data_IF_955381906931
#
_entry.id   IF_955381906931
#
_cell.length_a   1.000
_cell.length_b   1.000
_cell.length_c   1.000
_cell.angle_alpha   90.00
_cell.angle_beta   90.00
_cell.angle_gamma   90.00
#
_symmetry.space_group_name_H-M   'P 1'
#
loop_
_entity.id
_entity.type
_entity.pdbx_description
1 polymer ?
#
# COMPACT_ATOMS: atom_id res chain seq x y z
N UNK A 1 3.27 2.69 -2.15
CA UNK A 1 2.20 1.84 -2.25
C UNK A 1 0.70 2.13 -1.24
N UNK A 2 0.78 2.21 -0.18
CA UNK A 2 -0.52 2.61 1.11
C UNK A 2 -1.18 3.88 -0.17
N UNK A 3 -0.68 4.95 -0.67
CA UNK A 3 -1.17 5.96 -1.09
C UNK A 3 -2.47 5.58 -2.06
N UNK A 4 -1.73 4.88 -3.08
CA UNK A 4 -2.18 4.01 -4.29
C UNK A 4 -3.33 3.38 -3.74
N UNK A 5 -3.35 2.70 -2.96
CA UNK A 5 -4.55 1.66 -2.14
C UNK A 5 -5.74 2.27 -1.71
N UNK A 6 -5.21 3.87 -1.14
CA UNK A 6 -5.97 4.50 -0.80
C UNK A 6 -6.89 5.26 -1.25
N UNK A 7 -6.29 5.52 -2.74
CA UNK A 7 -6.97 6.58 -3.52
C UNK A 7 -7.46 5.51 -4.81
N UNK A 8 -7.67 4.26 -4.45
CA UNK A 8 -8.52 3.35 -5.63
C UNK A 8 -7.94 2.86 -6.84
N UNK A 9 -6.58 2.93 -7.10
CA UNK A 9 -5.79 2.93 -8.68
C UNK A 9 -5.23 2.25 -8.77
N UNK A 10 -5.16 1.18 -7.18
CA UNK A 10 -4.39 -0.37 -7.48
C UNK A 10 -5.73 -1.46 -8.19
N UNK A 11 -5.13 -1.52 -9.40
CA UNK A 11 -5.52 -3.04 -10.20
C UNK A 11 -5.58 -4.37 -9.27
N UNK A 12 -4.41 -4.73 -9.03
CA UNK A 12 -3.54 -5.55 -8.81
C UNK A 12 -2.49 -5.59 -8.21
N UNK A 13 -2.80 -5.80 -6.17
CA UNK A 13 -1.54 -5.83 -5.59
C UNK A 13 -1.09 -7.55 -5.56
N UNK A 14 0.32 -7.10 -6.05
CA UNK A 14 1.18 -8.08 -5.33
C UNK A 14 2.07 -8.41 -4.36
N UNK A 15 1.96 -8.84 -3.53
CA UNK A 15 2.69 -9.23 -2.52
C UNK A 15 3.35 -10.34 -2.34
N UNK A 16 4.97 -10.25 -2.22
CA UNK A 16 5.95 -10.82 -2.01
C UNK A 16 6.12 -11.21 -0.28
N UNK A 17 7.22 -11.23 0.11
CA UNK A 17 8.11 -11.55 1.25
C UNK A 17 8.02 -10.02 1.85
N UNK A 18 7.10 -9.73 2.72
CA UNK A 18 7.00 -8.50 3.58
C UNK A 18 8.12 -8.82 4.92
N UNK A 19 7.81 -10.08 5.49
CA UNK A 19 8.37 -10.05 6.67
C UNK A 19 7.65 -9.31 8.19
N UNK A 20 8.45 -8.85 8.84
CA UNK A 20 7.96 -8.26 9.99
C UNK A 20 7.59 -6.64 9.41
N UNK A 21 7.46 -6.35 8.70
CA UNK A 21 7.23 -4.77 7.95
C UNK A 21 5.53 -4.54 8.43
N UNK A 22 5.61 -3.09 9.21
CA UNK A 22 4.68 -2.49 9.86
C UNK A 22 3.94 -1.50 9.26
N UNK A 23 2.74 -0.84 9.30
CA UNK A 23 1.77 -0.16 8.74
C UNK A 23 1.53 1.05 9.73
N UNK A 24 0.79 1.74 9.25
CA UNK A 24 -0.18 2.71 10.50
C UNK A 24 -1.47 2.73 9.38
N UNK A 25 -2.54 2.76 10.60
CA UNK A 25 -4.40 2.76 9.93
C UNK A 25 -4.58 4.08 10.55
N UNK A 26 -5.45 5.26 9.78
CA UNK A 26 -6.41 6.04 10.60
C UNK A 26 -7.74 4.93 10.94
N UNK A 27 -8.82 6.00 11.62
CA UNK A 27 -10.07 5.21 11.86
C UNK A 27 -10.27 4.43 11.10
N UNK A 28 -10.20 5.05 9.73
CA UNK A 28 -10.89 3.55 8.79
C UNK A 28 -9.43 2.93 8.43
N UNK A 29 -9.42 1.69 8.74
CA UNK A 29 -8.71 0.85 8.42
C UNK A 29 -7.98 0.74 6.94
N UNK A 30 -8.81 1.61 5.94
CA UNK A 30 -8.56 1.37 4.50
C UNK A 30 -8.11 2.78 4.33
N UNK A 31 -7.57 3.77 4.88
CA UNK A 31 -6.80 5.25 5.49
C UNK A 31 -5.48 4.54 6.17
N UNK A 32 -4.37 3.89 5.63
CA UNK A 32 -3.17 3.21 5.76
C UNK A 32 -1.87 4.08 5.07
N UNK A 33 -1.31 3.95 5.82
CA UNK A 33 0.15 4.45 5.39
C UNK A 33 1.59 3.89 6.14
N UNK A 34 2.64 4.78 5.51
CA UNK A 34 3.72 3.90 5.67
C UNK A 34 4.51 4.05 7.63
N UNK A 35 3.67 5.38 7.84
CA UNK A 35 3.99 6.22 9.41
C UNK A 35 2.74 7.13 9.61
N UNK A 36 3.49 7.53 10.78
CA UNK A 36 2.77 8.20 11.43
C UNK A 36 2.65 9.46 11.08
N UNK A 37 3.91 10.00 10.22
CA UNK A 37 3.40 11.62 9.83
C UNK A 37 2.89 11.38 8.30
N UNK A 38 3.21 10.55 7.44
CA UNK A 38 2.39 10.50 6.44
C UNK A 38 0.53 10.32 6.56
N UNK A 39 0.25 9.78 7.76
CA UNK A 39 -1.04 9.72 8.22
C UNK A 39 -1.11 11.48 8.70
N UNK A 40 -0.28 12.53 9.44
CA UNK A 40 -0.28 13.79 10.17
C UNK A 40 -0.78 14.44 8.27
N UNK A 41 0.07 13.79 7.41
CA UNK A 41 -0.31 15.14 6.08
C UNK A 41 -1.68 14.87 6.07
N UNK A 42 -2.31 13.62 6.44
CA UNK A 42 -3.68 13.75 5.84
C UNK A 42 -4.45 14.14 6.93
N UNK A 43 -4.24 14.44 7.36
CA UNK A 43 -4.82 15.34 8.79
C UNK A 43 -5.75 14.13 9.58
N UNK A 44 -5.11 12.95 9.89
CA UNK A 44 -5.44 11.77 10.35
C UNK A 44 -4.48 11.23 11.53
N UNK A 45 -5.34 11.10 12.72
CA UNK A 45 -3.84 10.78 13.71
C UNK A 45 -3.77 8.92 13.95
N UNK A 46 -2.95 8.46 14.17
CA UNK A 46 -2.46 7.45 14.08
C UNK A 46 -3.44 6.57 14.86
N UNK A 47 -4.37 5.56 14.78
CA UNK A 47 -5.54 4.73 15.40
C UNK A 47 -4.58 3.52 15.88
N UNK A 48 -4.21 2.41 14.60
CA UNK A 48 -3.58 1.07 15.13
C UNK A 48 -2.09 0.99 14.06
N UNK A 49 -1.16 0.95 14.75
CA UNK A 49 -0.01 -0.37 13.87
C UNK A 49 -0.65 -1.53 13.41
N UNK A 50 -0.39 -2.30 12.29
CA UNK A 50 -0.17 -3.35 11.68
C UNK A 50 0.53 -3.65 11.03
N UNK A 51 0.50 -5.15 10.93
CA UNK A 51 1.46 -5.68 10.32
C UNK A 51 1.25 -5.54 8.68
N UNK A 52 2.15 -5.25 7.37
CA UNK A 52 1.59 -4.80 6.37
C UNK A 52 1.43 -6.30 5.41
N UNK A 53 1.74 -7.38 5.54
CA UNK A 53 1.51 -8.60 5.23
C UNK A 53 -0.49 -8.64 5.27
N UNK A 54 -1.02 -7.86 6.50
CA UNK A 54 -2.42 -8.00 6.50
C UNK A 54 -3.13 -6.84 5.81
N UNK A 55 -1.86 -5.83 6.67
CA UNK A 55 -3.28 -4.45 6.37
C UNK A 55 -3.57 -4.02 4.61
N UNK A 56 -1.92 -4.52 4.26
CA UNK A 56 -1.49 -4.18 2.50
C UNK A 56 -2.69 -4.75 1.74
N UNK A 57 -3.24 -6.20 2.29
CA UNK A 57 -3.76 -6.95 1.48
C UNK A 57 -5.62 -6.60 1.46
N UNK A 58 -6.15 -6.23 3.13
CA UNK A 58 -7.27 -5.83 3.49
C UNK A 58 -7.42 -4.14 2.34
N UNK A 59 -6.35 -4.00 2.06
CA UNK A 59 -6.71 -2.23 2.00
C UNK A 59 -7.10 -2.66 0.16
N UNK A 60 -6.43 -3.67 -0.08
CA UNK A 60 -6.72 -3.90 -1.85
C UNK A 60 -8.11 -4.26 -2.01
N UNK A 61 -8.54 -5.55 -1.02
CA UNK A 61 -10.23 -6.14 -1.15
C UNK A 61 -10.74 -4.76 -1.47
N UNK A 62 -10.88 -4.01 0.10
CA UNK A 62 -11.35 -3.01 -0.01
C UNK A 62 -12.07 -1.83 -0.82
N UNK A 63 -10.89 -1.57 -1.71
CA UNK A 63 -10.40 -1.11 -3.35
C UNK A 63 -11.81 -1.37 -4.59
N UNK A 64 -11.32 -2.97 -4.41
CA UNK A 64 -12.22 -3.64 -5.57
C UNK A 64 -10.27 -4.18 -6.23
N UNK A 65 -9.72 -4.63 -5.61
CA UNK A 65 -8.08 -4.81 -6.43
C UNK A 65 -8.15 -6.24 -6.89
N UNK A 66 -7.89 -6.87 -7.48
CA UNK A 66 -7.09 -8.27 -7.06
C UNK A 66 -6.07 -8.33 -6.67
N UNK A 67 -5.64 -9.53 -5.58
CA UNK A 67 -4.65 -9.96 -5.13
C UNK A 67 -3.59 -11.49 -5.22
N UNK A 68 -2.72 -11.09 -5.81
CA UNK A 68 -1.93 -12.00 -5.95
C UNK A 68 -0.52 -12.26 -5.08
N UNK A 69 -0.36 -13.45 -4.36
CA UNK A 69 0.54 -13.94 -3.79
C UNK A 69 1.69 -14.36 -4.64
N UNK A 70 2.79 -13.76 -4.58
CA UNK A 70 4.07 -13.75 -5.33
C UNK A 70 5.00 -14.72 -4.53
N UNK A 71 4.88 -16.14 -4.60
CA UNK A 71 6.38 -16.95 -3.98
C UNK A 71 7.67 -16.81 -4.67
N UNK A 72 7.83 -15.46 -4.06
CA UNK A 72 9.33 -15.22 -5.07
C UNK A 72 9.29 -14.91 -6.47
N UNK A 73 9.24 -14.98 -6.79
CA UNK A 73 9.08 -15.30 -8.49
C UNK A 73 9.03 -13.69 -9.03
N UNK A 74 8.52 -12.41 -8.76
CA UNK A 74 8.84 -11.45 -9.35
C UNK A 74 9.87 -10.34 -8.27
N UNK A 75 9.93 -10.98 -6.65
CA UNK A 75 10.27 -10.60 -5.96
C UNK A 75 10.57 -8.50 -6.19
N UNK A 76 9.30 -8.45 -5.75
CA UNK A 76 9.19 -6.69 -5.80
C UNK A 76 10.03 -5.77 -4.47
N UNK A 77 10.64 -4.91 -4.74
CA UNK A 77 11.91 -3.89 -3.77
C UNK A 77 11.60 -3.94 -2.13
N UNK A 78 10.47 -3.85 -1.79
CA UNK A 78 9.73 -3.45 -0.88
C UNK A 78 8.57 -4.49 0.10
N UNK A 79 9.37 -6.21 -0.77
CA UNK A 79 8.05 -6.97 -0.88
C UNK A 79 6.88 -6.87 -1.35
N UNK A 80 6.38 -5.64 -1.61
CA UNK A 80 5.25 -5.10 -2.34
C UNK A 80 5.22 -4.57 -3.38
N UNK A 81 4.22 -4.78 -4.75
CA UNK A 81 4.55 -4.53 -5.99
C UNK A 81 2.89 -4.02 -6.27
N UNK A 82 2.69 -3.18 -7.32
CA UNK A 82 1.23 -3.32 -8.02
C UNK A 82 0.88 -2.83 -9.20
N UNK A 83 0.24 -3.31 -10.10
CA UNK A 83 -0.58 -2.52 -11.32
C UNK A 83 -1.35 -1.76 -10.86
N UNK A 84 -1.42 -0.53 -11.81
CA UNK A 84 -2.56 0.45 -11.61
C UNK A 84 -3.72 0.47 -12.96
N UNK A 85 -4.73 0.84 -11.90
CA UNK A 85 -5.76 0.97 -13.04
C UNK A 85 -5.69 1.75 -14.38
N UNK A 86 -4.77 2.93 -13.76
CA UNK A 86 -4.60 4.04 -14.48
C UNK A 86 -2.88 4.07 -14.77
N UNK A 87 -2.65 4.96 -15.75
CA UNK A 87 -1.03 5.13 -15.61
C UNK A 87 -0.92 6.26 -15.01
N UNK A 88 -0.14 6.03 -14.15
CA UNK A 88 0.48 6.80 -13.17
C UNK A 88 1.33 8.17 -13.64
N UNK A 89 0.28 9.47 -14.86
CA UNK A 89 1.25 10.32 -15.01
C UNK A 89 1.32 11.48 -14.37
N UNK A 90 1.51 10.85 -12.98
CA UNK A 90 1.56 12.44 -12.04
C UNK A 90 2.42 11.96 -10.59
N UNK A 91 2.61 10.78 -10.80
CA UNK A 91 3.24 10.23 -9.38
C UNK A 91 5.09 9.73 -9.76
N UNK A 92 5.45 9.40 -10.74
CA UNK A 92 6.99 8.33 -11.12
C UNK A 92 7.62 9.75 -11.41
N UNK A 93 7.46 11.20 -11.44
CA UNK A 93 8.04 12.28 -12.04
C UNK A 93 9.24 12.74 -10.62
N UNK A 94 8.93 12.57 -9.78
CA UNK A 94 9.62 13.34 -8.42
C UNK A 94 11.23 11.60 -7.90
N UNK A 95 11.51 10.90 -8.43
CA UNK A 95 12.99 10.34 -8.19
C UNK A 95 14.06 10.40 -9.26
N UNK A 96 14.38 11.17 -9.64
CA UNK A 96 15.97 11.13 -10.28
C UNK A 96 16.29 12.58 -9.76
N UNK A 97 17.50 12.06 -8.85
CA UNK A 97 18.73 13.20 -8.33
C UNK A 97 19.53 11.95 -7.90
#
# INVERSE_FOLDING_TARGET
>A
MCAALRDGDVDTLIVGELGEATVVTGKARTTVARDADMLSELGEPVDRVARADEALPFAAIAVGAALVRDDNRIAPLDGVGALLRYAATNRLGSHRS
#
